data_IF_321742394869
#
_entry.id   IF_321742394869
#
_cell.length_a   1.000
_cell.length_b   1.000
_cell.length_c   1.000
_cell.angle_alpha   90.00
_cell.angle_beta   90.00
_cell.angle_gamma   90.00
#
_symmetry.space_group_name_H-M   'P 1'
#
loop_
_entity.id
_entity.type
_entity.pdbx_description
1 polymer ?
#
# COMPACT_ATOMS: atom_id res chain seq x y z
N UNK A 1 -8.20 -3.56 -10.70
CA UNK A 1 -7.30 -2.46 -10.63
C UNK A 1 -6.35 -2.92 -11.05
N UNK A 2 -5.27 -2.09 -11.79
CA UNK A 2 -3.49 -2.93 -12.00
C UNK A 2 -2.75 -2.10 -10.86
N UNK A 3 -2.04 -3.04 -10.01
CA UNK A 3 -1.06 -2.45 -9.32
C UNK A 3 0.37 -2.09 -9.57
N UNK A 4 1.01 -1.35 -9.37
CA UNK A 4 2.28 -1.32 -10.04
C UNK A 4 3.42 -0.99 -8.65
N UNK A 5 4.32 -1.65 -8.55
CA UNK A 5 5.12 -1.29 -7.46
C UNK A 5 6.67 -1.50 -7.93
N UNK A 6 7.73 -0.90 -7.29
CA UNK A 6 9.00 -1.09 -7.63
C UNK A 6 9.84 -2.45 -6.26
N UNK A 7 10.14 -3.16 -7.48
CA UNK A 7 10.24 -4.30 -6.88
C UNK A 7 10.98 -4.38 -5.20
N UNK A 8 12.30 -3.63 -5.67
CA UNK A 8 13.02 -3.41 -4.01
C UNK A 8 12.30 -2.70 -2.85
N UNK A 9 11.27 -1.76 -3.50
CA UNK A 9 9.76 -1.72 -2.71
C UNK A 9 9.07 -2.94 -1.71
N UNK A 10 8.81 -4.10 -2.72
CA UNK A 10 8.22 -5.18 -2.56
C UNK A 10 9.15 -6.08 -1.17
N UNK A 11 10.54 -6.37 -1.98
CA UNK A 11 11.74 -7.22 -0.64
C UNK A 11 11.48 -6.56 0.51
N UNK A 12 11.49 -5.04 0.14
CA UNK A 12 11.16 -4.58 1.83
C UNK A 12 10.35 -4.79 2.96
N UNK A 13 8.97 -4.93 1.55
CA UNK A 13 7.91 -5.02 2.71
C UNK A 13 7.66 -6.33 3.15
N UNK A 14 8.23 -7.33 2.29
CA UNK A 14 8.75 -8.88 2.81
C UNK A 14 9.61 -8.86 4.25
N UNK A 15 10.45 -8.22 4.11
CA UNK A 15 10.94 -7.99 4.90
C UNK A 15 10.88 -7.89 6.04
N UNK A 16 10.17 -6.53 6.27
CA UNK A 16 9.73 -5.64 7.41
C UNK A 16 8.15 -6.25 7.96
N UNK A 17 7.35 -6.80 6.94
CA UNK A 17 6.14 -6.79 7.24
C UNK A 17 5.68 -8.58 6.90
N UNK A 18 6.36 -9.11 6.24
CA UNK A 18 6.23 -11.13 5.64
C UNK A 18 5.10 -11.09 5.36
N UNK A 19 5.09 -10.34 3.94
CA UNK A 19 4.22 -10.21 3.07
C UNK A 19 4.22 -9.76 1.64
N UNK A 20 4.30 -10.02 0.24
CA UNK A 20 3.95 -9.77 -1.00
C UNK A 20 2.93 -8.65 -1.70
N UNK A 21 3.05 -7.77 -1.73
CA UNK A 21 2.45 -6.85 -2.53
C UNK A 21 1.22 -7.39 -3.36
N UNK A 22 1.60 -8.43 -4.57
CA UNK A 22 0.33 -9.35 -4.99
C UNK A 22 -0.35 -9.76 -4.22
N UNK A 23 0.24 -10.16 -3.14
CA UNK A 23 -1.30 -10.88 -2.09
C UNK A 23 -2.18 -10.07 -1.25
N UNK A 24 -1.17 -8.35 -1.24
CA UNK A 24 -2.40 -7.45 -0.57
C UNK A 24 -2.86 -6.71 -1.34
N UNK A 25 -2.80 -6.92 -2.90
CA UNK A 25 -3.83 -6.20 -3.84
C UNK A 25 -5.54 -6.92 -3.55
N UNK A 26 -5.39 -8.21 -2.96
CA UNK A 26 -6.54 -8.65 -3.27
C UNK A 26 -7.56 -7.66 -2.44
N UNK A 27 -7.46 -7.56 -1.35
CA UNK A 27 -7.99 -6.88 -0.26
C UNK A 27 -9.35 -6.19 -0.92
N UNK A 28 -8.40 -4.97 -1.71
CA UNK A 28 -9.16 -4.17 -2.60
C UNK A 28 -10.77 -4.61 -3.34
N UNK A 29 -10.70 -5.99 -3.82
CA UNK A 29 -11.59 -6.63 -4.40
C UNK A 29 -12.76 -7.44 -3.67
N UNK A 30 -12.30 -6.87 -2.43
CA UNK A 30 -13.37 -7.49 -1.12
C UNK A 30 -13.93 -6.35 -0.16
N UNK A 31 -15.26 -6.20 0.09
CA UNK A 31 -16.17 -5.08 0.96
C UNK A 31 -14.96 -4.51 2.23
N UNK A 32 -15.03 -3.37 1.91
CA UNK A 32 -14.18 -2.57 2.59
C UNK A 32 -14.86 -1.51 3.37
N UNK A 33 -14.62 -1.65 4.93
CA UNK A 33 -14.95 -0.61 5.59
C UNK A 33 -14.31 0.31 5.62
N UNK A 34 -14.67 1.87 5.26
CA UNK A 34 -13.81 3.39 4.96
C UNK A 34 -14.48 4.54 6.23
N UNK A 35 -13.59 4.52 6.55
CA UNK A 35 -13.46 5.88 7.80
C UNK A 35 -12.72 6.99 7.24
N UNK A 36 -13.72 7.76 6.63
CA UNK A 36 -12.46 9.20 5.47
C UNK A 36 -12.07 10.08 7.34
N UNK A 37 -10.97 9.78 7.11
CA UNK A 37 -10.01 10.53 7.93
C UNK A 37 -9.95 12.44 6.94
N UNK A 38 -10.47 13.06 7.88
CA UNK A 38 -10.02 14.57 6.99
C UNK A 38 -8.78 15.32 7.47
N UNK A 39 -8.06 14.69 7.99
CA UNK A 39 -6.68 15.49 8.34
C UNK A 39 -5.96 15.49 6.92
N UNK A 40 -5.83 16.80 6.70
CA UNK A 40 -5.32 17.51 5.30
C UNK A 40 -4.03 16.98 5.36
N UNK A 41 -3.21 16.88 6.44
CA UNK A 41 -1.75 16.98 6.71
C UNK A 41 -1.33 15.45 6.54
N UNK A 42 -1.25 14.58 5.16
CA UNK A 42 -0.80 13.45 4.77
C UNK A 42 0.45 14.13 3.95
N UNK A 43 1.48 14.68 4.76
CA UNK A 43 2.90 15.32 4.44
C UNK A 43 3.61 14.48 3.38
N UNK A 44 3.46 15.48 2.38
CA UNK A 44 4.49 15.42 1.12
C UNK A 44 5.26 13.93 0.73
N UNK A 45 4.52 13.10 -0.54
CA UNK A 45 5.34 11.85 -0.57
C UNK A 45 7.11 12.30 -1.15
N UNK A 46 7.57 12.01 -0.26
CA UNK A 46 9.39 12.49 -0.86
C UNK A 46 9.79 11.90 -2.22
N UNK A 47 9.36 12.99 -2.96
CA UNK A 47 10.48 12.60 -4.10
C UNK A 47 11.82 12.83 -3.35
N UNK A 48 12.59 11.59 -3.76
CA UNK A 48 14.03 11.96 -4.10
C UNK A 48 14.88 10.91 -5.00
#
# INVERSE_FOLDING_TARGET
MQFEWDERKNQSNITKHGFDFADASRIFNLPMLINLDEQEDYGNAHKS
#
